data_IF_003278371724
#
_entry.id   IF_003278371724
#
_cell.length_a   1.000
_cell.length_b   1.000
_cell.length_c   1.000
_cell.angle_alpha   90.00
_cell.angle_beta   90.00
_cell.angle_gamma   90.00
#
_symmetry.space_group_name_H-M   'P 1'
#
loop_
_entity.id
_entity.type
_entity.pdbx_description
1 polymer ?
#
# COMPACT_ATOMS: atom_id res chain seq x y z
N UNK A 1 8.20 -8.42 -11.31
CA UNK A 1 6.69 -7.48 -11.95
C UNK A 1 6.95 -6.57 -11.47
N UNK A 2 6.08 -5.11 -11.44
CA UNK A 2 5.18 -4.09 -10.87
C UNK A 2 3.98 -4.53 -10.73
N UNK A 3 3.37 -4.42 -10.09
CA UNK A 3 1.63 -4.43 -9.09
C UNK A 3 1.39 -3.23 -8.65
N UNK A 4 0.07 -2.96 -9.18
CA UNK A 4 -0.37 -1.91 -8.83
C UNK A 4 -2.00 -2.64 -7.79
N UNK A 5 -1.93 -2.01 -6.78
CA UNK A 5 -3.35 -1.92 -5.91
C UNK A 5 -4.22 -0.95 -5.73
N UNK A 6 -5.06 -0.70 -6.90
CA UNK A 6 -6.27 -0.20 -6.27
C UNK A 6 -7.16 -0.41 -5.06
N UNK A 7 -7.27 0.47 -4.50
CA UNK A 7 -8.01 0.08 -2.77
C UNK A 7 -8.92 0.81 -2.76
N UNK A 8 -10.16 0.77 -2.35
CA UNK A 8 -11.37 1.44 -2.07
C UNK A 8 -11.63 0.85 -0.30
N UNK A 9 -11.53 2.36 0.36
CA UNK A 9 -12.59 1.59 1.83
C UNK A 9 -13.72 1.90 1.73
N UNK A 10 -14.52 1.58 0.46
CA UNK A 10 -15.90 1.09 0.94
C UNK A 10 -16.76 1.71 2.04
N UNK A 11 -16.53 1.07 3.14
CA UNK A 11 -17.05 1.40 4.71
C UNK A 11 -18.22 0.35 4.70
N UNK A 12 -18.86 1.19 5.52
CA UNK A 12 -19.85 2.81 5.74
C UNK A 12 -18.83 2.84 6.83
N UNK A 13 -18.05 2.64 7.95
CA UNK A 13 -17.91 2.96 9.16
C UNK A 13 -16.35 2.51 9.11
N UNK A 14 -15.72 1.64 9.11
CA UNK A 14 -14.12 1.48 9.40
C UNK A 14 -13.35 1.77 8.08
N UNK A 15 -12.81 2.68 8.88
CA UNK A 15 -11.34 2.85 7.72
C UNK A 15 -10.50 1.66 7.30
N UNK A 16 -9.94 1.69 6.79
CA UNK A 16 -8.68 0.36 5.76
C UNK A 16 -7.16 1.21 6.51
N UNK A 17 -6.30 0.64 6.65
CA UNK A 17 -5.20 0.78 6.72
C UNK A 17 -4.30 -0.35 5.80
N UNK A 18 -4.34 -0.29 4.10
CA UNK A 18 -3.89 -1.08 3.44
C UNK A 18 -2.17 -1.29 3.43
N UNK A 19 -2.13 -2.70 3.63
CA UNK A 19 -0.44 -2.63 4.00
C UNK A 19 -0.04 -4.07 3.06
N UNK A 20 1.12 -4.55 2.21
CA UNK A 20 1.18 -5.39 2.01
C UNK A 20 2.83 -5.64 3.02
N UNK A 21 2.32 -7.20 3.64
CA UNK A 21 3.55 -7.66 4.43
C UNK A 21 5.01 -8.04 3.53
N UNK A 22 6.03 -7.65 3.80
CA UNK A 22 7.20 -7.45 3.42
C UNK A 22 7.42 -6.88 2.07
N UNK A 23 6.38 -5.97 1.87
CA UNK A 23 6.51 -5.20 0.79
C UNK A 23 6.74 -3.35 0.84
N UNK A 24 7.17 -2.55 0.54
CA UNK A 24 6.99 -1.31 0.19
C UNK A 24 6.59 -0.22 -1.18
N UNK A 25 5.68 0.47 -0.94
CA UNK A 25 5.93 1.25 -1.89
C UNK A 25 6.30 2.28 -2.38
N UNK A 26 6.47 1.97 -3.41
CA UNK A 26 7.50 3.16 -4.18
C UNK A 26 6.74 4.32 -4.73
N UNK A 27 5.04 4.11 -5.00
CA UNK A 27 4.15 4.85 -5.54
C UNK A 27 3.07 4.93 -4.42
N UNK A 28 2.62 5.97 -4.12
CA UNK A 28 1.04 5.79 -3.31
C UNK A 28 0.85 7.68 -3.95
N UNK A 29 -0.45 6.89 -4.53
CA UNK A 29 -1.36 7.52 -4.99
C UNK A 29 -2.83 7.37 -4.23
N UNK A 30 -3.43 9.25 -3.96
CA UNK A 30 -4.03 9.46 -2.80
C UNK A 30 -5.18 10.20 -3.47
N UNK A 31 -6.59 10.24 -3.41
CA UNK A 31 -7.84 10.91 -3.69
C UNK A 31 -7.20 12.14 -4.48
N UNK A 32 -6.80 11.43 -5.41
CA UNK A 32 -6.50 13.11 -6.52
C UNK A 32 -4.85 13.24 -6.60
N UNK A 33 -4.13 12.86 -5.82
CA UNK A 33 -2.88 13.62 -5.38
C UNK A 33 -1.53 12.28 -5.16
N UNK A 34 -0.83 12.24 -6.29
CA UNK A 34 0.85 11.83 -5.43
C UNK A 34 1.01 12.04 -4.46
N UNK A 35 1.47 11.23 -3.36
CA UNK A 35 2.32 11.47 -2.15
C UNK A 35 3.63 10.69 -2.21
N UNK A 36 3.67 9.30 -3.28
CA UNK A 36 5.21 9.03 -3.42
C UNK A 36 4.79 8.70 -5.04
N UNK A 37 6.22 9.03 -5.94
CA UNK A 37 6.05 8.38 -7.13
C UNK A 37 7.36 8.08 -7.46
N UNK A 38 7.35 6.86 -7.62
CA UNK A 38 8.61 6.45 -8.46
C UNK A 38 9.88 6.39 -7.17
N UNK A 39 9.63 6.34 -5.83
CA UNK A 39 10.56 6.60 -4.89
C UNK A 39 10.56 8.37 -4.31
N UNK A 40 9.91 9.05 -5.05
CA UNK A 40 10.46 10.49 -4.91
C UNK A 40 8.77 10.97 -3.97
N UNK A 41 9.19 11.70 -2.78
CA UNK A 41 7.64 12.35 -2.04
C UNK A 41 8.20 13.87 -2.78
N UNK A 42 6.40 14.51 -2.71
CA UNK A 42 6.39 15.67 -2.79
C UNK A 42 7.93 16.45 -2.60
N UNK A 43 7.96 16.81 -1.51
CA UNK A 43 8.98 17.58 -1.08
C UNK A 43 10.56 17.22 -1.24
N UNK A 44 10.52 16.32 -2.07
CA UNK A 44 12.08 15.83 -2.57
C UNK A 44 12.14 14.67 -2.11
N UNK A 45 13.55 14.02 -2.12
CA UNK A 45 14.44 12.66 -1.51
C UNK A 45 14.46 12.84 -0.43
N UNK A 46 14.33 12.06 0.48
CA UNK A 46 14.02 11.95 2.08
C UNK A 46 15.94 12.32 2.03
N UNK A 47 15.79 13.10 3.80
CA UNK A 47 17.21 13.58 4.08
C UNK A 47 18.16 12.24 4.38
N UNK A 48 19.44 12.18 3.61
CA UNK A 48 20.37 10.93 3.17
C UNK A 48 20.07 10.40 1.73
N UNK A 49 19.36 11.25 1.03
CA UNK A 49 19.33 10.71 -0.63
C UNK A 49 18.42 9.25 -1.23
N UNK A 50 18.00 8.87 0.25
CA UNK A 50 17.25 7.18 0.09
C UNK A 50 15.96 7.79 -0.25
N UNK A 51 15.75 6.53 -1.57
CA UNK A 51 14.23 6.97 -2.11
C UNK A 51 13.15 7.33 -0.63
N UNK A 52 11.84 7.93 -1.26
CA UNK A 52 10.85 7.65 -0.06
C UNK A 52 9.78 6.53 -0.38
N UNK A 53 9.09 5.86 0.13
CA UNK A 53 7.87 4.98 0.18
C UNK A 53 7.18 4.89 1.43
N UNK A 54 6.27 4.47 0.70
CA UNK A 54 4.97 4.47 1.89
C UNK A 54 4.49 3.19 2.18
N UNK A 55 4.57 2.93 3.68
CA UNK A 55 4.16 1.35 4.14
C UNK A 55 2.79 1.00 3.74
N UNK A 56 1.93 2.21 4.44
CA UNK A 56 0.34 1.99 4.35
C UNK A 56 -0.17 2.72 3.73
N UNK A 57 -1.42 2.10 2.98
CA UNK A 57 -2.64 3.28 1.99
C UNK A 57 -3.45 3.19 3.24
N UNK A 58 -3.21 4.74 3.72
CA UNK A 58 -4.39 4.84 4.80
C UNK A 58 -5.56 5.25 4.40
N UNK A 59 -7.08 4.75 4.33
CA UNK A 59 -8.30 5.16 3.74
C UNK A 59 -9.16 5.50 4.50
N UNK A 60 -10.01 6.84 5.04
CA UNK A 60 -11.60 6.82 5.94
C UNK A 60 -12.48 6.05 4.93
N UNK A 61 -13.81 5.69 5.68
CA UNK A 61 -14.44 5.63 4.33
C UNK A 61 -15.26 6.50 3.39
N UNK A 62 -15.13 5.72 2.50
CA UNK A 62 -15.47 6.39 0.66
C UNK A 62 -14.08 6.84 0.26
N UNK A 63 -13.37 6.61 0.83
CA UNK A 63 -11.66 7.16 -0.07
C UNK A 63 -11.34 5.95 -0.66
N UNK A 64 -10.20 5.85 -1.56
CA UNK A 64 -10.10 5.48 -2.48
C UNK A 64 -8.40 6.01 -2.80
N UNK A 65 -7.36 4.66 -3.95
CA UNK A 65 -6.24 5.21 -4.22
C UNK A 65 -5.59 4.09 -4.60
N UNK A 66 -4.43 4.36 -4.96
CA UNK A 66 -3.61 3.20 -5.44
C UNK A 66 -1.76 3.24 -5.19
N UNK A 67 -1.59 2.12 -4.66
CA UNK A 67 -0.12 1.79 -4.52
C UNK A 67 0.15 0.84 -5.34
N UNK A 68 1.32 1.68 -5.68
CA UNK A 68 2.31 0.05 -6.55
C UNK A 68 3.57 -0.19 -5.54
N UNK A 69 4.29 -1.33 -5.98
CA UNK A 69 5.68 -1.86 -5.78
C UNK A 69 6.08 -3.17 -6.26
N UNK A 70 7.29 -3.40 -5.97
CA UNK A 70 7.90 -4.52 -6.95
C UNK A 70 8.28 -5.65 -5.83
N UNK A 71 7.57 -7.03 -6.34
CA UNK A 71 8.08 -7.59 -5.84
C UNK A 71 9.83 -8.12 -5.96
N UNK A 72 10.47 -8.80 -4.46
CA UNK A 72 11.75 -8.57 -4.86
C UNK A 72 11.74 -10.14 -4.61
N UNK A 73 11.61 -11.17 -4.50
CA UNK A 73 11.67 -12.28 -4.86
C UNK A 73 10.56 -13.29 -4.77
N UNK A 74 10.28 -13.94 -5.39
CA UNK A 74 9.17 -15.23 -5.59
C UNK A 74 8.77 -15.57 -4.00
N UNK A 75 7.18 -15.68 -3.70
CA UNK A 75 6.98 -15.90 -2.39
C UNK A 75 5.52 -15.93 -2.00
N UNK A 76 4.62 -15.57 -1.29
CA UNK A 76 3.61 -15.29 -0.94
C UNK A 76 3.85 -14.19 0.19
N UNK A 77 2.86 -12.93 0.15
CA UNK A 77 3.02 -11.91 0.16
C UNK A 77 1.87 -11.52 0.90
N UNK A 78 1.27 -11.29 2.13
CA UNK A 78 -0.30 -11.23 2.93
C UNK A 78 -0.46 -9.82 2.28
N UNK A 79 -1.86 -9.08 1.85
CA UNK A 79 -1.97 -8.32 2.27
C UNK A 79 -3.18 -7.97 3.40
N UNK A 80 -3.34 -6.64 4.07
CA UNK A 80 -3.83 -7.02 5.21
C UNK A 80 -4.33 -5.16 5.42
N UNK A 81 -5.60 -5.20 6.07
CA UNK A 81 -5.95 -3.47 6.66
C UNK A 81 -5.15 -3.98 7.84
N UNK A 82 -3.51 -3.06 8.67
CA UNK A 82 -3.11 -3.07 9.35
C UNK A 82 -3.58 -2.30 10.89
N UNK A 83 -5.18 -2.56 10.70
CA UNK A 83 -5.84 -2.27 11.75
C UNK A 83 -6.28 -3.85 12.05
N UNK A 84 -5.03 -4.31 12.89
CA UNK A 84 -5.18 -6.34 13.13
C UNK A 84 -6.60 -6.94 13.56
N UNK A 85 -7.59 -5.91 13.98
CA UNK A 85 -8.67 -6.38 14.82
C UNK A 85 -9.43 -7.00 13.43
N UNK A 86 -9.75 -6.09 12.15
CA UNK A 86 -10.10 -6.25 11.37
C UNK A 86 -9.18 -7.37 10.32
N UNK A 87 -8.08 -7.24 10.04
CA UNK A 87 -7.35 -8.18 9.57
C UNK A 87 -7.55 -9.42 9.66
N UNK A 88 -7.76 -9.52 10.98
CA UNK A 88 -8.12 -11.00 11.93
C UNK A 88 -9.49 -11.99 11.82
N UNK A 89 -10.23 -10.66 10.88
CA UNK A 89 -11.83 -10.78 10.94
C UNK A 89 -11.76 -10.84 9.36
N UNK A 90 -10.66 -10.74 8.80
CA UNK A 90 -11.06 -11.61 7.64
C UNK A 90 -10.52 -10.10 6.18
N UNK A 91 -10.28 -8.84 6.59
CA UNK A 91 -9.71 -7.99 5.66
C UNK A 91 -8.10 -8.40 5.38
N UNK A 92 -8.06 -9.48 5.07
CA UNK A 92 -6.88 -9.86 4.32
C UNK A 92 -6.72 -10.73 2.77
N UNK A 93 -5.79 -10.70 2.51
CA UNK A 93 -5.51 -11.62 1.35
C UNK A 93 -3.67 -11.78 0.79
N UNK A 94 -3.88 -13.02 -0.11
CA UNK A 94 -2.63 -13.21 -0.63
C UNK A 94 -1.89 -12.88 -1.70
N UNK A 95 -1.14 -12.35 -2.06
CA UNK A 95 -0.47 -11.95 -3.54
C UNK A 95 0.64 -13.23 -3.64
N UNK A 96 0.39 -14.14 -4.58
CA UNK A 96 1.18 -15.09 -5.01
C UNK A 96 2.46 -14.54 -6.03
N UNK A 97 3.57 -14.92 -5.69
CA UNK A 97 4.43 -14.04 -6.54
C UNK A 97 5.34 -15.72 -7.40
N UNK A 98 5.48 -15.86 -8.40
CA UNK A 98 5.81 -17.01 -9.22
C UNK A 98 7.15 -16.63 -9.91
N UNK A 99 8.13 -17.39 -9.84
CA UNK A 99 9.51 -16.86 -10.71
C UNK A 99 8.98 -16.81 -12.29
#
# INVERSE_FOLDING_TARGET
ERVRFWVLAAGPNRPSSFHVVGGQFDTLYFEGAYQVRRGVSPGGPSAGGAGGGAQVLGLHPAQGGFVEMVAVEAGTYPFVSHLMVDAERGAHGLLTVTG
#
